data_IF_322947323016
#
_entry.id   IF_322947323016
#
_cell.length_a   1.000
_cell.length_b   1.000
_cell.length_c   1.000
_cell.angle_alpha   90.00
_cell.angle_beta   90.00
_cell.angle_gamma   90.00
#
_symmetry.space_group_name_H-M   'P 1'
#
loop_
_entity.id
_entity.type
_entity.pdbx_description
1 polymer ?
#
# COMPACT_ATOMS: atom_id res chain seq x y z
N UNK A 1 -3.56 17.11 -21.35
CA UNK A 1 -3.93 18.39 -20.92
C UNK A 1 -4.59 18.17 -19.73
N UNK A 2 -4.78 19.79 -19.21
CA UNK A 2 -4.87 20.10 -17.63
C UNK A 2 -5.96 19.31 -17.28
N UNK A 3 -7.00 18.41 -17.91
CA UNK A 3 -8.14 17.47 -17.43
C UNK A 3 -7.73 15.97 -17.01
N UNK A 4 -6.99 15.91 -18.09
CA UNK A 4 -6.05 14.29 -17.83
C UNK A 4 -5.18 14.46 -16.76
N UNK A 5 -4.59 15.15 -16.59
CA UNK A 5 -3.61 15.39 -14.99
C UNK A 5 -4.51 15.76 -14.21
N UNK A 6 -5.55 16.00 -13.94
CA UNK A 6 -6.60 16.17 -12.75
C UNK A 6 -6.97 14.88 -12.72
N UNK A 7 -7.60 14.10 -13.76
CA UNK A 7 -8.03 12.96 -13.45
C UNK A 7 -6.73 11.83 -13.18
N UNK A 8 -5.48 11.82 -13.77
CA UNK A 8 -4.56 10.50 -13.44
C UNK A 8 -4.67 11.22 -11.55
N UNK A 9 -4.28 12.39 -11.40
CA UNK A 9 -4.50 12.98 -10.23
C UNK A 9 -5.43 12.35 -8.90
N UNK A 10 -6.79 12.31 -9.29
CA UNK A 10 -8.14 12.11 -8.83
C UNK A 10 -7.79 10.76 -8.53
N UNK A 11 -7.20 9.79 -10.15
CA UNK A 11 -6.82 8.47 -9.87
C UNK A 11 -5.89 7.48 -8.95
N UNK A 12 -4.61 8.26 -8.78
CA UNK A 12 -3.52 8.16 -7.93
C UNK A 12 -4.20 8.71 -6.77
N UNK A 13 -4.66 9.50 -5.84
CA UNK A 13 -4.85 9.30 -5.30
C UNK A 13 -5.77 8.87 -4.01
N UNK A 14 -6.68 7.90 -5.48
CA UNK A 14 -7.39 6.59 -4.89
C UNK A 14 -6.80 5.78 -4.03
N UNK A 15 -5.67 5.60 -4.64
CA UNK A 15 -4.83 4.14 -4.37
C UNK A 15 -6.01 2.94 -4.35
N UNK A 16 -5.52 2.72 -5.89
CA UNK A 16 -6.60 1.98 -6.34
C UNK A 16 -8.14 1.48 -5.66
N UNK A 17 -8.54 2.62 -5.09
CA UNK A 17 -10.15 2.60 -4.94
C UNK A 17 -10.54 2.49 -6.03
N UNK A 18 -11.79 2.21 -6.44
CA UNK A 18 -12.88 2.61 -7.08
C UNK A 18 -13.63 3.62 -7.46
N UNK A 19 -13.21 4.96 -8.00
CA UNK A 19 -14.11 6.22 -7.72
C UNK A 19 -15.09 5.89 -8.67
N UNK A 20 -16.68 6.55 -8.41
CA UNK A 20 -17.56 6.51 -9.19
C UNK A 20 -17.40 7.66 -10.55
N UNK A 21 -17.53 7.16 -11.88
CA UNK A 21 -17.62 7.85 -12.77
C UNK A 21 -18.57 8.92 -13.03
N UNK A 22 -19.39 8.76 -12.20
CA UNK A 22 -20.37 10.26 -12.28
C UNK A 22 -20.18 11.27 -11.18
N UNK A 23 -19.66 10.60 -10.06
CA UNK A 23 -19.05 12.06 -9.09
C UNK A 23 -17.82 12.35 -9.84
N UNK A 24 -16.90 11.51 -10.35
CA UNK A 24 -15.91 12.33 -10.66
C UNK A 24 -15.76 12.74 -12.20
N UNK A 25 -16.65 12.84 -13.20
CA UNK A 25 -17.32 13.56 -14.40
C UNK A 25 -18.16 14.84 -13.82
N UNK A 26 -18.56 14.71 -12.43
CA UNK A 26 -18.91 15.77 -11.75
C UNK A 26 -18.36 16.84 -11.10
N UNK A 27 -17.27 16.34 -10.60
CA UNK A 27 -15.54 17.43 -10.15
C UNK A 27 -15.20 17.62 -11.26
N UNK A 28 -14.91 16.85 -11.99
CA UNK A 28 -13.85 17.69 -12.76
C UNK A 28 -14.00 18.61 -14.14
N UNK A 29 -15.80 18.83 -13.90
CA UNK A 29 -16.55 19.22 -15.08
C UNK A 29 -18.11 20.36 -14.27
N UNK A 30 -17.44 20.61 -13.30
CA UNK A 30 -18.80 21.19 -12.43
C UNK A 30 -19.93 22.08 -13.39
N UNK A 31 -19.20 22.94 -14.41
CA UNK A 31 -19.15 23.53 -15.46
C UNK A 31 -20.75 23.19 -16.80
N UNK A 32 -20.24 21.80 -16.64
CA UNK A 32 -21.10 20.77 -17.78
C UNK A 32 -22.37 20.23 -17.01
N UNK A 33 -23.35 20.12 -18.24
CA UNK A 33 -24.55 19.13 -17.82
C UNK A 33 -24.02 17.71 -17.72
N UNK A 34 -24.45 16.76 -16.72
CA UNK A 34 -23.75 15.71 -16.11
C UNK A 34 -23.35 14.85 -17.74
N UNK A 35 -24.29 14.46 -18.34
CA UNK A 35 -24.36 13.74 -19.55
C UNK A 35 -23.18 14.43 -20.89
N UNK A 36 -22.78 15.63 -20.69
CA UNK A 36 -21.56 16.19 -21.28
C UNK A 36 -20.07 15.96 -20.51
N UNK A 37 -20.01 15.65 -19.48
CA UNK A 37 -19.37 15.23 -18.68
C UNK A 37 -18.87 14.10 -18.51
N UNK A 38 -19.73 12.93 -18.54
CA UNK A 38 -19.67 11.75 -18.61
C UNK A 38 -19.08 11.23 -19.85
N UNK A 39 -19.25 12.32 -20.82
CA UNK A 39 -18.97 12.34 -21.98
C UNK A 39 -17.27 12.56 -22.48
N UNK A 40 -16.82 13.80 -21.88
CA UNK A 40 -15.68 13.60 -21.64
C UNK A 40 -14.71 13.35 -20.43
N UNK A 41 -15.55 12.41 -19.84
CA UNK A 41 -14.24 11.71 -18.93
C UNK A 41 -14.20 10.28 -19.59
N UNK A 42 -15.22 9.94 -20.63
CA UNK A 42 -14.96 8.82 -21.16
C UNK A 42 -13.61 9.26 -22.47
N UNK A 43 -13.85 10.23 -22.96
CA UNK A 43 -12.67 10.52 -24.10
C UNK A 43 -11.50 10.61 -23.44
N UNK A 44 -10.98 11.52 -22.21
CA UNK A 44 -10.00 11.58 -21.34
C UNK A 44 -9.30 10.10 -20.75
N UNK A 45 -10.27 9.04 -20.35
CA UNK A 45 -10.05 7.86 -19.59
C UNK A 45 -9.46 6.94 -21.10
N UNK A 46 -10.14 7.38 -22.18
CA UNK A 46 -9.99 6.48 -23.33
C UNK A 46 -8.01 6.85 -23.90
N UNK A 47 -8.10 8.28 -23.69
CA UNK A 47 -6.78 8.52 -23.87
C UNK A 47 -5.39 8.22 -23.16
N UNK A 48 -5.95 8.08 -21.39
CA UNK A 48 -5.03 7.61 -20.41
C UNK A 48 -4.83 6.48 -20.34
N UNK A 49 -5.91 4.97 -21.21
CA UNK A 49 -5.73 3.70 -21.13
C UNK A 49 -4.48 3.45 -22.26
N UNK A 50 -4.54 4.57 -23.21
CA UNK A 50 -3.53 4.33 -24.04
C UNK A 50 -1.76 4.53 -23.55
N UNK A 51 -1.61 5.11 -22.63
CA UNK A 51 -1.02 5.71 -21.22
C UNK A 51 -0.39 4.14 -20.50
N UNK A 52 -1.55 4.13 -19.35
CA UNK A 52 -1.39 3.34 -18.45
C UNK A 52 -1.80 1.96 -18.93
N UNK A 53 -2.57 1.51 -19.52
CA UNK A 53 -2.48 -0.05 -20.42
C UNK A 53 -3.23 -1.08 -19.37
N UNK A 54 -2.71 -1.94 -18.94
CA UNK A 54 -3.29 -2.75 -18.12
C UNK A 54 -3.80 -2.14 -16.30
N UNK A 55 -3.13 -1.18 -16.00
CA UNK A 55 -3.01 -0.50 -14.56
C UNK A 55 -4.14 0.29 -14.30
N UNK A 56 -5.18 0.26 -15.75
CA UNK A 56 -6.57 1.40 -15.51
C UNK A 56 -7.37 0.43 -15.97
N UNK A 57 -8.53 -0.21 -14.64
CA UNK A 57 -9.24 -0.77 -14.16
C UNK A 57 -10.78 0.11 -15.12
N UNK A 58 -11.59 -0.08 -15.40
CA UNK A 58 -12.50 0.87 -15.62
C UNK A 58 -14.06 -0.28 -16.20
N UNK A 59 -14.76 -0.22 -15.44
CA UNK A 59 -16.33 -0.56 -15.39
C UNK A 59 -17.36 0.46 -16.36
N UNK A 60 -18.66 0.22 -15.94
CA UNK A 60 -19.67 0.56 -16.43
C UNK A 60 -19.97 1.89 -15.60
N UNK A 61 -19.70 1.71 -13.71
CA UNK A 61 -20.24 2.65 -12.99
C UNK A 61 -18.63 3.45 -12.39
N UNK A 62 -17.80 2.51 -12.22
CA UNK A 62 -16.33 2.50 -11.63
C UNK A 62 -15.32 2.96 -12.66
N UNK A 63 -14.06 3.97 -11.74
CA UNK A 63 -13.00 3.47 -12.60
C UNK A 63 -11.71 3.47 -11.51
N UNK A 64 -10.79 3.00 -11.73
CA UNK A 64 -9.92 2.62 -10.75
C UNK A 64 -8.05 3.04 -11.59
N UNK A 65 -7.00 3.00 -10.61
CA UNK A 65 -6.01 2.58 -11.42
C UNK A 65 -5.51 1.62 -10.46
N UNK A 66 -5.57 0.19 -10.91
CA UNK A 66 -5.19 -1.23 -10.28
C UNK A 66 -3.45 -1.28 -10.46
N UNK A 67 -2.68 -1.83 -9.69
CA UNK A 67 -1.70 -1.78 -9.66
C UNK A 67 -0.59 -0.24 -8.98
N UNK A 68 -1.27 0.57 -9.15
CA UNK A 68 -0.55 1.47 -8.11
C UNK A 68 -1.00 1.77 -6.82
N UNK A 69 -0.96 0.41 -6.47
CA UNK A 69 -0.37 -0.16 -4.47
C UNK A 69 1.20 0.07 -4.52
N UNK A 70 1.88 1.04 -4.18
CA UNK A 70 3.15 1.36 -3.68
C UNK A 70 3.79 -0.14 -3.61
N UNK A 71 4.82 -0.06 -4.96
CA UNK A 71 5.49 -1.58 -5.01
C UNK A 71 6.33 -1.87 -3.80
N UNK A 72 5.49 -2.58 -3.04
CA UNK A 72 6.02 -3.32 -2.40
C UNK A 72 7.04 -4.15 -2.97
N UNK A 73 8.31 -3.55 -3.29
CA UNK A 73 9.36 -3.77 -4.03
C UNK A 73 9.90 -4.96 -2.85
N UNK A 74 9.69 -6.18 -3.77
CA UNK A 74 9.94 -7.24 -2.95
C UNK A 74 10.92 -8.13 -3.76
N UNK A 75 12.59 -7.34 -3.61
CA UNK A 75 13.51 -7.34 -4.53
C UNK A 75 13.92 -8.66 -3.83
N UNK A 76 14.17 -9.90 -4.71
CA UNK A 76 14.35 -10.84 -3.96
C UNK A 76 16.02 -11.13 -4.41
N UNK A 77 16.96 -10.16 -4.88
CA UNK A 77 18.01 -9.98 -5.04
C UNK A 77 18.85 -9.47 -3.31
N UNK A 78 17.73 -8.79 -3.19
CA UNK A 78 18.43 -7.65 -1.12
C UNK A 78 18.27 -9.42 -0.35
N UNK A 79 19.13 -9.41 0.06
CA UNK A 79 19.61 -10.54 1.12
C UNK A 79 18.52 -9.85 2.40
N UNK A 80 17.88 -8.57 2.72
CA UNK A 80 17.06 -7.83 3.45
C UNK A 80 15.48 -8.02 3.27
N UNK A 81 15.17 -8.27 1.59
CA UNK A 81 13.70 -8.52 1.30
C UNK A 81 12.82 -9.48 2.36
N UNK A 82 11.75 -8.98 2.17
CA UNK A 82 10.44 -10.35 2.69
C UNK A 82 10.88 -11.32 2.07
N UNK A 83 11.22 -11.51 0.73
CA UNK A 83 10.60 -13.01 0.09
C UNK A 83 12.84 -13.85 0.56
N UNK A 84 13.44 -13.27 0.52
CA UNK A 84 14.96 -13.76 1.26
C UNK A 84 14.89 -14.02 2.62
N UNK A 85 13.93 -13.16 3.54
CA UNK A 85 13.45 -13.75 5.21
C UNK A 85 12.42 -14.69 5.07
N UNK A 86 11.54 -15.02 4.14
CA UNK A 86 10.45 -16.07 3.95
C UNK A 86 11.51 -16.94 3.25
N UNK A 87 12.16 -16.93 2.58
CA UNK A 87 13.12 -18.10 1.83
C UNK A 87 14.26 -18.81 3.04
N UNK A 88 14.77 -18.00 4.02
CA UNK A 88 15.62 -18.61 4.86
C UNK A 88 14.70 -19.10 5.98
N UNK A 89 13.23 -18.08 6.39
CA UNK A 89 12.54 -19.13 7.00
C UNK A 89 11.90 -20.49 6.98
N UNK A 90 11.59 -20.04 5.56
CA UNK A 90 11.23 -21.84 4.82
C UNK A 90 12.38 -22.68 5.12
N UNK A 91 13.70 -22.23 4.50
CA UNK A 91 15.15 -23.00 4.77
C UNK A 91 15.13 -23.58 6.28
N UNK A 92 14.97 -22.94 7.32
CA UNK A 92 15.04 -23.42 8.75
C UNK A 92 13.78 -24.12 9.14
N UNK A 93 12.51 -24.25 8.80
CA UNK A 93 11.68 -24.55 8.62
C UNK A 93 11.92 -26.46 8.48
N UNK A 94 12.26 -26.17 7.63
CA UNK A 94 12.45 -27.60 7.14
C UNK A 94 13.69 -28.61 7.60
N UNK A 95 14.74 -27.93 8.23
CA UNK A 95 15.88 -28.38 9.20
C UNK A 95 14.94 -28.49 10.27
N UNK A 96 13.89 -27.88 11.07
CA UNK A 96 13.05 -28.52 12.16
C UNK A 96 11.83 -29.65 11.92
N UNK A 97 11.74 -30.28 11.05
CA UNK A 97 10.66 -30.94 10.48
C UNK A 97 11.58 -32.67 10.31
N UNK A 98 12.21 -32.58 11.66
CA UNK A 98 12.16 -34.29 11.88
C UNK A 98 10.84 -34.54 12.82
N UNK A 99 9.97 -33.84 13.11
CA UNK A 99 9.04 -34.97 13.81
C UNK A 99 7.47 -34.20 13.65
N UNK A 100 6.59 -35.08 13.05
CA UNK A 100 4.89 -34.91 13.00
C UNK A 100 4.26 -34.39 12.85
N UNK A 101 4.30 -33.23 12.31
CA UNK A 101 3.10 -32.55 11.59
C UNK A 101 3.57 -31.77 10.31
N UNK A 102 2.68 -32.40 9.14
CA UNK A 102 3.19 -32.01 7.75
C UNK A 102 3.17 -29.84 7.58
N UNK A 103 4.26 -29.20 7.92
CA UNK A 103 3.85 -28.17 7.50
C UNK A 103 4.00 -27.79 6.47
N UNK A 104 3.91 -26.43 5.10
CA UNK A 104 4.08 -26.35 4.39
C UNK A 104 5.37 -26.44 3.99
N UNK A 105 5.79 -26.98 3.01
CA UNK A 105 7.20 -27.37 2.89
C UNK A 105 7.96 -26.07 1.71
N UNK A 106 9.31 -26.29 2.28
CA UNK A 106 9.95 -25.09 1.15
C UNK A 106 8.71 -24.73 -0.04
N UNK A 107 9.35 -26.11 -0.93
CA UNK A 107 8.46 -25.55 -1.86
C UNK A 107 6.96 -24.91 -1.96
N UNK A 108 6.14 -25.14 -0.63
CA UNK A 108 4.57 -24.85 -0.70
C UNK A 108 4.72 -23.01 -0.52
N UNK A 109 5.71 -22.95 0.45
CA UNK A 109 5.87 -21.38 1.33
C UNK A 109 6.67 -20.64 -0.49
N UNK A 110 7.52 -21.28 -0.70
CA UNK A 110 8.22 -20.85 -1.96
C UNK A 110 7.19 -20.37 -3.04
N UNK A 111 6.33 -21.27 -3.49
CA UNK A 111 5.39 -21.27 -4.73
C UNK A 111 4.51 -20.54 -4.28
N UNK A 112 4.07 -20.32 -2.95
CA UNK A 112 3.31 -18.99 -2.70
C UNK A 112 3.48 -17.81 -2.35
N UNK A 113 4.86 -17.38 -2.02
CA UNK A 113 5.94 -16.58 -1.54
C UNK A 113 5.98 -15.86 -3.39
N UNK A 114 5.77 -16.78 -4.64
CA UNK A 114 6.48 -16.08 -5.83
C UNK A 114 4.82 -16.94 -6.83
N UNK A 115 3.63 -16.90 -5.60
CA UNK A 115 2.36 -16.64 -6.54
C UNK A 115 1.91 -15.02 -5.94
N UNK A 116 2.80 -14.78 -4.77
CA UNK A 116 2.36 -13.82 -3.80
C UNK A 116 2.87 -12.57 -4.36
N UNK A 117 4.17 -12.25 -4.66
CA UNK A 117 5.04 -11.67 -5.46
C UNK A 117 4.23 -11.24 -7.32
N UNK A 118 3.37 -12.73 -7.66
CA UNK A 118 2.89 -12.96 -8.73
C UNK A 118 1.60 -11.95 -9.05
N UNK A 119 0.65 -12.33 -7.18
CA UNK A 119 -0.45 -11.48 -7.55
C UNK A 119 -0.56 -10.42 -7.90
N UNK A 120 0.42 -9.56 -7.94
CA UNK A 120 0.19 -8.29 -8.95
C UNK A 120 -0.18 -8.45 -10.49
N UNK A 121 -0.25 -9.89 -10.82
CA UNK A 121 -0.88 -9.65 -11.91
C UNK A 121 -1.98 -11.37 -11.73
N UNK A 122 -3.45 -11.76 -12.00
CA UNK A 122 -4.03 -12.51 -11.53
C UNK A 122 -3.83 -13.35 -12.33
N UNK A 123 -3.70 -14.62 -11.80
CA UNK A 123 -3.60 -15.99 -12.40
C UNK A 123 -4.39 -17.15 -11.22
N UNK A 124 -4.59 -16.77 -9.74
CA UNK A 124 -5.06 -17.84 -9.29
C UNK A 124 -5.44 -16.71 -7.83
N UNK A 125 -6.74 -16.88 -7.69
CA UNK A 125 -7.36 -16.21 -6.31
C UNK A 125 -6.99 -17.29 -4.97
N UNK A 126 -6.35 -16.94 -4.09
CA UNK A 126 -6.03 -18.35 -2.91
C UNK A 126 -7.69 -18.75 -2.96
N UNK A 127 -7.98 -19.34 -2.74
CA UNK A 127 -8.97 -19.97 -2.57
C UNK A 127 -9.67 -19.97 -0.61
N UNK A 128 -10.74 -19.71 -0.48
CA UNK A 128 -11.01 -19.43 1.05
C UNK A 128 -11.05 -20.34 1.66
N UNK A 129 -10.90 -21.06 1.33
CA UNK A 129 -10.66 -22.72 2.38
C UNK A 129 -9.18 -22.66 2.90
N UNK A 130 -8.17 -22.27 2.31
CA UNK A 130 -6.83 -21.89 2.51
C UNK A 130 -6.88 -21.11 3.40
N UNK A 131 -7.64 -19.92 3.18
CA UNK A 131 -7.49 -18.65 3.95
C UNK A 131 -7.95 -19.05 5.68
N UNK A 132 -9.04 -19.55 5.99
CA UNK A 132 -9.40 -20.02 7.03
C UNK A 132 -8.53 -20.83 7.80
N UNK A 133 -7.71 -21.98 7.11
CA UNK A 133 -6.43 -22.62 7.84
C UNK A 133 -5.80 -21.80 8.29
N UNK A 134 -4.95 -20.48 7.67
CA UNK A 134 -3.91 -20.19 7.83
C UNK A 134 -4.75 -19.31 9.23
N UNK A 135 -5.87 -18.53 9.12
CA UNK A 135 -6.63 -17.64 10.15
C UNK A 135 -6.64 -18.20 11.69
N UNK A 136 -6.74 -20.07 11.53
CA UNK A 136 -6.78 -20.72 12.66
C UNK A 136 -5.16 -21.11 13.06
N UNK A 137 -4.10 -20.75 12.46
CA UNK A 137 -2.98 -20.87 12.96
C UNK A 137 -2.07 -19.38 12.94
N UNK A 138 -2.35 -18.43 13.33
CA UNK A 138 -2.26 -17.38 13.61
C UNK A 138 -1.56 -17.15 15.12
N UNK A 139 -2.52 -17.78 15.52
CA UNK A 139 -2.40 -17.99 17.13
C UNK A 139 -1.83 -19.05 17.53
N UNK A 140 -1.55 -20.14 16.63
CA UNK A 140 -0.88 -21.36 17.42
C UNK A 140 0.59 -21.56 17.85
N UNK A 141 0.21 -20.89 19.15
CA UNK A 141 1.45 -21.34 19.84
C UNK A 141 2.83 -22.05 19.60
N UNK A 142 2.21 -23.02 19.05
CA UNK A 142 3.09 -24.41 18.90
C UNK A 142 4.50 -24.25 17.42
N UNK A 143 3.80 -23.24 16.81
CA UNK A 143 4.34 -22.74 15.70
C UNK A 143 5.45 -21.49 16.14
N UNK A 144 6.33 -21.82 15.38
CA UNK A 144 7.51 -20.43 15.55
C UNK A 144 6.63 -19.19 15.22
N UNK A 145 7.77 -18.39 16.24
CA UNK A 145 6.76 -16.73 16.33
C UNK A 145 7.66 -16.13 14.94
N UNK A 146 8.26 -16.26 14.55
CA UNK A 146 8.57 -15.88 12.55
C UNK A 146 7.30 -16.36 11.64
N UNK A 147 7.37 -17.82 11.92
CA UNK A 147 6.04 -18.24 10.79
C UNK A 147 4.72 -17.73 11.16
N UNK A 148 4.40 -17.57 12.81
CA UNK A 148 3.11 -16.76 13.22
C UNK A 148 3.51 -15.33 12.66
N UNK A 149 3.93 -14.77 12.04
CA UNK A 149 4.26 -13.34 12.00
C UNK A 149 3.89 -13.23 10.50
N UNK A 150 4.85 -13.93 9.87
CA UNK A 150 4.37 -14.16 8.27
C UNK A 150 2.81 -14.71 7.87
N UNK A 151 2.31 -15.85 8.31
CA UNK A 151 0.76 -15.78 8.35
C UNK A 151 -0.14 -15.09 8.72
N UNK A 152 0.31 -13.96 9.99
CA UNK A 152 -0.57 -12.68 10.02
C UNK A 152 -0.27 -12.07 9.55
N UNK A 153 0.57 -11.42 8.55
CA UNK A 153 0.49 -10.10 7.41
C UNK A 153 0.27 -11.29 6.01
N UNK A 154 -0.04 -12.55 6.37
CA UNK A 154 -0.63 -12.90 4.63
C UNK A 154 -2.46 -13.00 5.13
N UNK A 155 -2.67 -12.98 6.22
CA UNK A 155 -4.10 -13.21 6.75
C UNK A 155 -4.72 -11.73 7.07
N UNK A 156 -3.77 -10.95 7.32
CA UNK A 156 -4.09 -9.17 7.03
C UNK A 156 -4.33 -9.00 5.99
N UNK A 157 -3.34 -9.12 5.32
CA UNK A 157 -3.44 -8.32 3.79
C UNK A 157 -4.99 -8.77 2.90
N UNK A 158 -4.97 -10.43 3.01
CA UNK A 158 -6.26 -11.06 2.80
C UNK A 158 -7.76 -10.31 3.20
N UNK A 159 -7.52 -10.00 4.45
CA UNK A 159 -8.65 -9.37 5.01
C UNK A 159 -8.74 -8.47 5.28
N UNK A 160 -7.68 -7.13 4.99
CA UNK A 160 -7.39 -5.57 4.20
C UNK A 160 -8.78 -6.10 2.70
N UNK A 161 -8.11 -6.65 2.02
CA UNK A 161 -8.74 -6.66 0.49
C UNK A 161 -10.71 -7.32 0.51
N UNK A 162 -10.74 -8.45 2.05
CA UNK A 162 -12.32 -8.54 2.38
C UNK A 162 -13.13 -7.25 3.09
N UNK A 163 -12.05 -6.09 3.28
CA UNK A 163 -12.93 -5.39 3.71
C UNK A 163 -13.23 -5.41 5.61
N UNK A 164 -12.02 -6.08 5.73
CA UNK A 164 -12.13 -6.48 7.10
C UNK A 164 -10.73 -6.00 8.13
N UNK A 165 -10.27 -4.83 7.76
CA UNK A 165 -8.87 -4.44 8.42
C UNK A 165 -9.00 -4.09 9.63
N UNK A 166 -9.70 -4.15 10.85
CA UNK A 166 -9.59 -4.40 12.06
C UNK A 166 -9.65 -5.55 12.84
N UNK A 167 -8.98 -6.54 12.00
CA UNK A 167 -8.52 -7.71 12.72
C UNK A 167 -7.10 -7.86 12.73
N UNK A 168 -6.64 -7.05 11.55
CA UNK A 168 -4.97 -7.42 11.97
C UNK A 168 -4.45 -6.06 12.72
N UNK A 169 -5.27 -5.09 13.09
CA UNK A 169 -5.04 -3.97 14.24
C UNK A 169 -5.58 -4.72 15.84
N UNK A 170 -6.25 -5.66 15.78
CA UNK A 170 -6.70 -5.96 17.16
C UNK A 170 -5.45 -6.92 17.85
N UNK A 171 -4.88 -8.07 16.73
CA UNK A 171 -3.25 -8.14 16.72
C UNK A 171 -2.17 -7.36 17.44
N UNK A 172 -2.23 -6.43 16.46
CA UNK A 172 -1.11 -5.39 16.46
C UNK A 172 -1.14 -4.45 17.58
N UNK A 173 -2.42 -4.44 18.50
CA UNK A 173 -2.82 -3.73 20.10
C UNK A 173 -1.94 -4.23 21.10
N UNK A 174 -1.84 -5.64 20.59
CA UNK A 174 -1.19 -6.27 22.20
C UNK A 174 -0.16 -7.19 21.83
N UNK A 175 0.78 -7.32 20.63
CA UNK A 175 1.75 -7.56 19.69
C UNK A 175 2.55 -9.09 20.80
N UNK A 176 2.84 -10.20 20.50
CA UNK A 176 3.37 -11.04 21.33
C UNK A 176 4.84 -10.05 21.63
N UNK A 177 5.64 -10.27 22.49
CA UNK A 177 6.91 -9.64 23.22
C UNK A 177 7.77 -9.90 21.87
N UNK A 178 8.06 -11.28 21.91
CA UNK A 178 9.00 -11.58 20.63
C UNK A 178 8.62 -11.17 19.37
N UNK A 179 7.51 -10.87 18.87
CA UNK A 179 7.78 -9.94 17.97
C UNK A 179 8.16 -8.49 17.47
N UNK A 180 8.50 -8.34 19.18
CA UNK A 180 9.01 -6.42 19.78
C UNK A 180 10.32 -6.31 19.63
N UNK A 181 11.18 -7.54 20.35
CA UNK A 181 12.33 -7.79 20.97
C UNK A 181 13.39 -8.63 19.85
N UNK A 182 12.79 -9.71 18.88
CA UNK A 182 13.56 -9.89 17.64
C UNK A 182 13.84 -8.72 16.51
N UNK A 183 15.01 -8.49 16.39
CA UNK A 183 15.53 -7.57 15.38
C UNK A 183 15.11 -8.11 13.85
N UNK A 184 15.07 -9.48 13.63
CA UNK A 184 14.69 -10.55 12.72
C UNK A 184 13.44 -9.95 12.20
N UNK A 185 12.70 -10.02 13.11
CA UNK A 185 10.95 -10.09 13.02
C UNK A 185 10.69 -8.28 12.68
N UNK A 186 11.58 -7.32 12.73
CA UNK A 186 11.31 -6.22 12.35
C UNK A 186 10.68 -5.51 11.43
N UNK A 187 11.39 -6.47 9.94
CA UNK A 187 10.79 -5.98 8.53
C UNK A 187 9.26 -6.34 8.11
N UNK A 188 9.06 -8.17 9.11
CA UNK A 188 7.81 -8.37 8.55
C UNK A 188 7.01 -7.60 9.87
N UNK A 189 6.95 -7.49 11.16
CA UNK A 189 6.69 -6.80 11.95
C UNK A 189 5.97 -5.26 11.38
N UNK A 190 7.03 -4.71 10.58
CA UNK A 190 7.02 -3.08 10.36
C UNK A 190 5.76 -3.41 8.82
N UNK A 191 5.55 -4.59 7.81
CA UNK A 191 4.67 -4.65 7.19
C UNK A 191 3.07 -5.01 7.57
N UNK A 192 3.11 -5.96 8.99
CA UNK A 192 1.43 -6.16 9.33
C UNK A 192 1.58 -4.92 10.00
N UNK A 193 1.99 -3.85 10.20
CA UNK A 193 0.88 -2.25 10.76
C UNK A 193 1.25 -1.38 9.68
N UNK A 194 2.06 -1.84 8.22
CA UNK A 194 1.36 -1.37 6.90
C UNK A 194 0.41 -1.60 6.51
N UNK A 195 0.10 -3.16 6.59
CA UNK A 195 -1.28 -3.39 6.05
C UNK A 195 -2.14 -3.30 6.90
N UNK A 196 -2.19 -3.18 8.50
CA UNK A 196 -3.42 -2.53 9.32
C UNK A 196 -3.60 -0.86 8.77
N UNK A 197 -2.14 -0.35 8.61
CA UNK A 197 -2.66 0.89 8.06
C UNK A 197 -3.90 1.19 7.51
N UNK A 198 -3.10 1.10 5.89
CA UNK A 198 -3.59 0.88 4.50
C UNK A 198 -5.17 0.68 4.57
N UNK A 199 -5.38 -0.91 5.82
CA UNK A 199 -6.70 -1.07 6.35
C UNK A 199 -7.59 -0.13 6.60
N UNK A 200 -6.99 0.37 8.08
CA UNK A 200 -7.81 1.12 8.52
C UNK A 200 -7.83 2.93 7.72
N UNK A 201 -7.31 3.58 6.95
CA UNK A 201 -7.33 4.00 6.11
C UNK A 201 -8.32 4.40 5.46
N UNK A 202 -8.56 3.07 4.38
CA UNK A 202 -9.66 2.86 4.17
C UNK A 202 -11.11 3.18 4.67
N UNK A 203 -11.18 2.94 5.81
CA UNK A 203 -12.42 2.79 6.35
C UNK A 203 -12.54 4.26 7.35
N UNK A 204 -11.19 4.95 7.55
CA UNK A 204 -11.70 6.34 7.96
C UNK A 204 -11.37 6.23 9.21
N UNK A 205 -10.46 5.34 9.73
CA UNK A 205 -10.25 5.33 11.38
C UNK A 205 -8.63 5.48 10.94
N UNK A 206 -8.44 6.98 10.99
CA UNK A 206 -7.77 8.03 10.95
C UNK A 206 -6.68 7.91 11.86
N UNK A 207 -6.78 7.91 13.30
CA UNK A 207 -5.78 7.96 14.48
C UNK A 207 -5.28 6.38 14.72
N UNK A 208 -5.52 4.94 14.22
CA UNK A 208 -5.04 3.97 14.63
C UNK A 208 -4.02 3.53 13.42
N UNK A 209 -4.94 4.53 12.19
CA UNK A 209 -3.97 4.36 10.62
C UNK A 209 -2.79 5.36 10.96
N UNK A 210 -2.82 6.25 11.77
CA UNK A 210 -1.39 7.19 11.70
C UNK A 210 -0.63 6.55 12.91
N UNK A 211 -0.86 5.60 13.93
CA UNK A 211 -0.17 5.06 14.40
C UNK A 211 0.20 4.21 14.36
N UNK A 212 -0.17 2.89 13.19
CA UNK A 212 -0.14 1.90 12.22
C UNK A 212 0.96 2.31 11.55
N UNK A 213 1.09 3.62 10.72
CA UNK A 213 2.13 3.79 9.52
C UNK A 213 3.34 4.66 10.22
N UNK A 214 3.53 5.39 11.40
CA UNK A 214 4.16 5.93 12.41
C UNK A 214 4.96 4.59 12.98
N UNK A 215 4.55 3.66 13.72
CA UNK A 215 5.43 2.01 13.94
C UNK A 215 6.36 1.42 12.81
N UNK A 216 5.28 1.01 12.08
CA UNK A 216 5.77 0.76 10.44
C UNK A 216 7.03 1.66 10.20
N UNK A 217 7.22 3.26 9.93
CA UNK A 217 8.22 3.96 9.63
C UNK A 217 9.46 3.66 10.58
N UNK A 218 9.50 3.73 11.48
CA UNK A 218 9.85 3.17 13.08
C UNK A 218 10.67 1.94 12.69
N UNK A 219 9.93 0.94 12.61
CA UNK A 219 10.81 -0.17 12.22
C UNK A 219 11.24 -0.43 11.05
N UNK A 220 10.90 0.30 9.88
CA UNK A 220 11.40 -0.07 8.57
C UNK A 220 12.58 1.01 8.80
N UNK A 221 12.88 1.82 9.30
CA UNK A 221 14.05 2.54 9.58
C UNK A 221 15.20 2.52 10.70
N UNK A 222 14.95 1.76 11.36
CA UNK A 222 15.41 0.51 12.31
C UNK A 222 16.16 -0.70 11.73
N UNK A 223 15.34 -1.00 10.58
CA UNK A 223 15.93 -2.32 9.63
C UNK A 223 16.62 -1.59 8.30
N UNK A 224 16.97 -0.23 8.12
CA UNK A 224 17.64 0.11 7.01
C UNK A 224 17.01 0.49 5.78
N UNK A 225 15.64 0.48 5.61
CA UNK A 225 15.00 0.55 4.29
C UNK A 225 14.06 2.09 5.12
N UNK A 226 15.03 2.79 4.81
CA UNK A 226 14.79 4.49 4.51
C UNK A 226 13.53 4.48 3.51
N UNK A 227 13.86 4.26 2.39
CA UNK A 227 12.89 4.68 1.51
C UNK A 227 11.15 4.11 1.80
N UNK A 228 11.40 3.24 2.32
CA UNK A 228 9.94 2.45 3.14
C UNK A 228 9.74 3.22 4.21
N UNK A 229 10.14 3.74 4.95
CA UNK A 229 10.02 4.69 6.04
C UNK A 229 9.16 6.21 5.31
N UNK A 230 10.37 6.62 4.64
CA UNK A 230 9.78 7.87 4.13
C UNK A 230 8.57 7.65 3.31
N UNK A 231 8.15 6.33 2.11
CA UNK A 231 6.61 6.42 1.92
C UNK A 231 5.72 6.30 2.76
N UNK A 232 5.76 5.47 4.28
CA UNK A 232 5.21 5.66 5.53
C UNK A 232 4.67 7.40 5.68
N UNK A 233 5.61 7.96 6.18
CA UNK A 233 5.92 9.39 6.02
C UNK A 233 5.07 10.22 5.17
N UNK A 234 5.18 10.06 4.05
CA UNK A 234 4.37 10.53 3.12
C UNK A 234 3.03 10.08 3.11
N UNK A 235 2.28 8.84 3.50
CA UNK A 235 1.16 7.92 3.69
C UNK A 235 0.68 8.98 5.28
N UNK A 236 1.62 8.89 5.91
CA UNK A 236 0.76 9.69 7.34
C UNK A 236 0.46 11.10 7.12
N UNK A 237 1.71 11.83 5.86
CA UNK A 237 1.30 13.60 5.69
C UNK A 237 -0.19 13.15 5.27
N UNK A 238 -0.27 12.53 3.97
CA UNK A 238 -1.69 11.97 3.30
C UNK A 238 -3.17 11.80 4.03
N UNK A 239 -2.77 11.20 5.23
CA UNK A 239 -3.97 10.73 6.09
C UNK A 239 -4.20 12.16 7.00
N UNK A 240 -3.05 12.44 7.62
CA UNK A 240 -3.21 14.12 8.06
C UNK A 240 -4.08 15.23 7.44
N UNK A 241 -4.25 15.26 5.79
CA UNK A 241 -4.25 15.96 5.03
C UNK A 241 -6.01 15.49 4.93
N UNK A 242 -6.01 14.37 4.55
CA UNK A 242 -7.47 13.63 4.95
C UNK A 242 -7.98 14.20 6.33
N UNK A 243 -7.82 14.55 7.40
CA UNK A 243 -8.33 14.76 8.58
C UNK A 243 -9.11 16.28 8.53
N UNK A 244 -7.97 16.91 7.30
CA UNK A 244 -8.28 18.44 7.32
C UNK A 244 -6.90 19.26 8.50
N UNK A 245 -5.53 18.88 8.84
CA UNK A 245 -4.86 19.32 8.87
C UNK A 245 -3.90 19.73 8.35
N UNK A 246 -4.51 20.57 6.98
CA UNK A 246 -3.63 20.66 6.29
C UNK A 246 -2.27 21.76 6.01
N UNK A 247 -1.86 22.55 6.99
CA UNK A 247 -0.55 23.05 7.07
C UNK A 247 0.30 22.34 7.05
N UNK A 248 0.43 21.06 8.70
CA UNK A 248 1.25 20.09 8.65
C UNK A 248 1.37 18.67 7.96
N UNK A 249 0.13 18.66 6.94
CA UNK A 249 0.24 17.77 6.39
C UNK A 249 1.17 18.22 4.75
N UNK A 250 1.11 19.49 4.44
CA UNK A 250 1.79 19.81 3.49
C UNK A 250 3.50 20.35 3.86
N UNK A 251 3.78 20.81 5.40
CA UNK A 251 4.87 20.56 5.33
C UNK A 251 5.88 19.57 5.66
N UNK A 252 5.14 18.44 5.66
CA UNK A 252 5.53 17.10 5.47
C UNK A 252 5.82 16.57 4.92
N UNK A 253 4.94 16.48 3.66
CA UNK A 253 5.48 16.34 2.46
C UNK A 253 6.09 16.93 1.89
N UNK A 254 6.33 18.10 2.19
CA UNK A 254 7.61 18.88 1.50
C UNK A 254 9.07 18.01 2.44
N UNK A 255 9.36 17.84 3.56
CA UNK A 255 9.81 17.40 4.31
C UNK A 255 10.58 15.65 3.34
N UNK A 256 9.45 15.09 3.46
CA UNK A 256 9.71 13.61 2.58
C UNK A 256 10.64 14.30 1.27
N UNK A 257 9.55 14.90 0.44
CA UNK A 257 10.30 15.52 -0.89
C UNK A 257 11.84 15.58 -1.02
N UNK A 258 12.17 16.19 0.21
CA UNK A 258 13.86 16.88 0.33
C UNK A 258 14.64 15.72 0.57
N UNK A 259 13.64 14.71 1.01
CA UNK A 259 15.06 13.79 1.33
C UNK A 259 15.58 12.91 0.15
N UNK A 260 17.35 12.73 0.08
CA UNK A 260 17.94 12.75 -1.19
C UNK A 260 17.20 11.44 -1.56
N UNK A 261 17.21 10.21 -0.56
CA UNK A 261 16.37 8.94 -0.90
C UNK A 261 15.58 8.91 -1.91
N UNK A 262 14.51 10.07 -1.75
CA UNK A 262 13.31 10.34 -2.77
C UNK A 262 14.25 10.02 -4.02
N UNK A 263 15.19 11.33 -4.28
CA UNK A 263 15.41 11.37 -5.92
C UNK A 263 16.34 10.50 -6.08
N UNK A 264 16.78 9.48 -5.55
CA UNK A 264 17.62 8.14 -5.94
C UNK A 264 15.99 7.42 -6.37
N UNK A 265 14.77 7.49 -6.31
CA UNK A 265 13.61 7.34 -6.93
C UNK A 265 12.21 7.61 -7.33
N UNK A 266 12.62 7.33 -8.67
CA UNK A 266 12.24 8.38 -9.76
C UNK A 266 10.45 8.04 -9.27
N UNK A 267 9.85 6.97 -8.95
CA UNK A 267 8.71 6.14 -9.41
C UNK A 267 7.89 7.29 -7.65
N UNK A 268 8.62 6.90 -6.64
CA UNK A 268 8.21 7.36 -5.46
C UNK A 268 8.29 9.04 -6.00
N UNK A 269 9.39 10.26 -6.04
CA UNK A 269 9.31 11.00 -6.46
C UNK A 269 7.94 11.99 -7.15
N UNK A 270 7.81 10.95 -8.19
CA UNK A 270 7.18 11.62 -9.30
C UNK A 270 5.34 11.08 -8.40
N UNK A 271 5.35 10.18 -7.65
CA UNK A 271 4.32 10.23 -6.38
C UNK A 271 4.09 11.21 -5.48
N UNK A 272 5.52 11.43 -4.50
CA UNK A 272 5.17 12.45 -3.93
C UNK A 272 4.70 14.26 -4.17
N UNK A 273 5.31 14.38 -5.92
CA UNK A 273 5.36 15.96 -6.36
C UNK A 273 3.90 15.34 -6.86
N UNK A 274 3.17 14.59 -7.37
CA UNK A 274 2.00 14.32 -7.58
C UNK A 274 1.04 15.07 -6.62
N UNK A 275 1.20 14.47 -5.19
CA UNK A 275 0.41 15.24 -3.83
C UNK A 275 0.77 16.20 -3.47
N UNK A 276 2.11 16.67 -3.96
CA UNK A 276 2.27 18.11 -2.98
C UNK A 276 1.30 19.53 -4.31
N UNK A 277 1.07 18.66 -5.67
CA UNK A 277 0.54 19.60 -6.17
C UNK A 277 -0.85 19.24 -5.74
N UNK A 278 -1.42 18.85 -5.19
CA UNK A 278 -2.57 18.63 -4.89
C UNK A 278 -3.08 18.74 -3.25
N UNK A 279 -1.96 18.77 -2.43
CA UNK A 279 -1.54 19.38 -1.29
C UNK A 279 -1.89 21.20 -1.65
N UNK A 280 -1.03 21.52 -2.60
CA UNK A 280 -0.52 23.02 -2.52
C UNK A 280 -1.77 23.89 -3.27
N UNK A 281 -2.57 23.05 -3.80
CA UNK A 281 -4.20 23.57 -4.46
C UNK A 281 -5.19 23.54 -3.72
N UNK A 282 -5.31 22.45 -2.92
CA UNK A 282 -6.30 22.86 -1.72
C UNK A 282 -5.88 23.60 -0.16
N UNK A 283 -4.42 23.86 -0.08
CA UNK A 283 -4.08 25.04 0.37
C UNK A 283 -4.43 26.59 -0.36
N UNK A 284 -5.01 26.53 -1.62
CA UNK A 284 -5.00 27.53 -2.39
C UNK A 284 -3.49 28.17 -2.68
N UNK A 285 -2.65 27.68 -3.10
CA UNK A 285 -1.20 27.68 -3.84
C UNK A 285 -0.81 27.02 -4.78
N UNK A 286 -2.16 28.23 -5.80
CA UNK A 286 -2.01 27.72 -7.26
C UNK A 286 -1.17 27.83 -7.76
N UNK A 287 -0.12 28.96 -7.67
CA UNK A 287 1.21 29.10 -8.43
C UNK A 287 2.16 27.84 -8.37
N UNK A 288 2.20 27.28 -6.98
CA UNK A 288 3.28 26.85 -6.36
C UNK A 288 2.73 25.04 -7.20
N UNK A 289 1.39 24.49 -6.90
CA UNK A 289 1.23 23.78 -7.45
C UNK A 289 1.41 23.68 -8.76
N UNK A 290 1.45 24.64 -10.00
CA UNK A 290 1.56 24.43 -11.21
C UNK A 290 2.82 24.51 -11.59
N UNK A 291 4.18 25.24 -10.52
CA UNK A 291 5.00 25.41 -10.31
C UNK A 291 5.91 23.81 -10.44
N UNK A 292 5.40 23.20 -9.19
CA UNK A 292 5.83 21.94 -8.94
C UNK A 292 5.20 20.76 -10.04
N UNK A 293 3.94 20.99 -10.67
CA UNK A 293 3.38 19.84 -11.75
C UNK A 293 4.24 19.88 -13.10
N UNK A 294 4.64 21.74 -13.25
CA UNK A 294 5.64 21.56 -14.16
C UNK A 294 7.15 20.92 -14.50
N UNK A 295 7.18 20.59 -13.32
CA UNK A 295 9.15 20.15 -13.19
C UNK A 295 8.65 18.51 -12.87
N UNK A 296 7.41 18.12 -12.71
CA UNK A 296 7.58 16.51 -12.81
C UNK A 296 6.81 16.01 -14.03
N UNK A 297 6.78 17.02 -14.79
CA UNK A 297 6.18 16.49 -16.24
C UNK A 297 7.55 16.38 -17.67
#
# INVERSE_FOLDING_TARGET
TRQEGLLLAALALADGQELSRRQLAAQLWPEKSLSAALTNLRQRVAALRRHLGGLLYIDRDWIAVTGVSCEVLLDASSPHSLVAQCQQLAQRADADTVQGTKPWSRADLQNWVDATIRLQAPAREPQMADMFTLRGQCDDEQLDAEYRLLVNCLVGYWEVQQGQALWAWQRLRKPPRVWLHDPALGPALALLFEIAGNGLHRRGHWHQCLLCFTKAAELYRTNGQEARALMLEFKTARVTMDVGLRAPALQRLQEVRAHPTVDEQPLMRAYIDLNLVFAHTICGQTSEAHRIFMAAT
#
